data_IF_189575043878
#
_entry.id   IF_189575043878
#
_cell.length_a   1.000
_cell.length_b   1.000
_cell.length_c   1.000
_cell.angle_alpha   90.00
_cell.angle_beta   90.00
_cell.angle_gamma   90.00
#
_symmetry.space_group_name_H-M   'P 1'
#
loop_
_entity.id
_entity.type
_entity.pdbx_description
1 polymer ?
#
# COMPACT_ATOMS: atom_id res chain seq x y z
N UNK A 1 -8.35 -30.72 -3.78
CA UNK A 1 -7.17 -30.06 -3.06
C UNK A 1 -6.79 -28.77 -3.48
N UNK A 2 -5.56 -28.40 -2.41
CA UNK A 2 -5.04 -27.30 -2.60
C UNK A 2 -4.10 -26.96 -3.76
N UNK A 3 -3.53 -25.90 -4.13
CA UNK A 3 -2.04 -26.23 -5.46
C UNK A 3 -0.87 -26.28 -4.69
N UNK A 4 -0.74 -25.94 -3.15
CA UNK A 4 0.38 -26.57 -2.86
C UNK A 4 0.93 -27.65 -2.73
N UNK A 5 -0.38 -28.52 -1.93
CA UNK A 5 -0.32 -29.98 -1.76
C UNK A 5 -0.25 -30.58 -3.20
N UNK A 6 -0.73 -29.93 -4.48
CA UNK A 6 -0.96 -30.70 -5.79
C UNK A 6 0.54 -30.65 -6.00
N UNK A 7 1.53 -29.55 -6.26
CA UNK A 7 2.47 -29.09 -6.30
C UNK A 7 3.85 -30.03 -5.51
N UNK A 8 3.65 -30.09 -4.42
CA UNK A 8 4.28 -30.97 -3.63
C UNK A 8 4.39 -32.45 -3.59
N UNK A 9 3.06 -32.99 -3.91
CA UNK A 9 2.94 -34.29 -3.95
C UNK A 9 3.13 -35.14 -5.52
N UNK A 10 2.86 -34.44 -6.19
CA UNK A 10 2.56 -34.74 -7.60
C UNK A 10 3.41 -33.87 -8.67
N UNK A 11 3.82 -32.94 -8.57
CA UNK A 11 5.01 -31.92 -9.46
C UNK A 11 4.12 -31.41 -10.60
N UNK A 12 4.72 -31.90 -11.52
CA UNK A 12 4.30 -31.32 -12.74
C UNK A 12 3.00 -32.29 -13.29
N UNK A 13 2.88 -33.43 -12.91
CA UNK A 13 1.92 -34.68 -13.54
C UNK A 13 0.29 -34.23 -12.50
N UNK A 14 -0.16 -34.47 -13.31
CA UNK A 14 -2.02 -34.13 -13.40
C UNK A 14 -2.33 -35.46 -11.39
N UNK A 15 -2.54 -34.73 -10.90
CA UNK A 15 -3.14 -35.15 -9.75
C UNK A 15 -4.78 -36.10 -10.28
N UNK A 16 -5.48 -35.69 -10.73
CA UNK A 16 -6.61 -35.90 -10.97
C UNK A 16 -7.03 -37.46 -11.33
N UNK A 17 -7.97 -37.90 -10.48
CA UNK A 17 -8.28 -39.62 -10.60
C UNK A 17 -6.89 -40.38 -9.56
N UNK A 18 -5.71 -39.52 -9.10
CA UNK A 18 -4.99 -40.44 -8.08
C UNK A 18 -5.69 -40.39 -6.50
N UNK A 19 -4.82 -41.94 -6.39
CA UNK A 19 -5.04 -42.04 -4.94
C UNK A 19 -4.24 -41.30 -3.78
N UNK A 20 -4.80 -40.43 -3.44
CA UNK A 20 -4.05 -39.49 -2.24
C UNK A 20 -4.76 -40.32 -0.44
N UNK A 21 -3.58 -40.93 0.21
CA UNK A 21 -3.37 -41.94 1.54
C UNK A 21 -3.81 -39.94 2.62
N UNK A 22 -4.81 -40.53 3.21
CA UNK A 22 -5.01 -39.07 4.69
C UNK A 22 -5.19 -40.29 5.90
N UNK A 23 -4.28 -40.03 6.29
CA UNK A 23 -3.85 -40.70 7.76
C UNK A 23 -3.87 -42.57 7.58
N UNK A 24 -5.24 -43.28 7.61
CA UNK A 24 -5.29 -44.43 7.97
C UNK A 24 -6.09 -44.88 6.27
N UNK A 25 -7.03 -44.04 5.98
CA UNK A 25 -7.73 -44.64 4.48
C UNK A 25 -7.11 -44.18 3.22
N UNK A 26 -7.64 -43.91 2.37
CA UNK A 26 -7.18 -43.55 1.06
C UNK A 26 -8.21 -43.11 0.09
N UNK A 27 -8.14 -41.63 -0.47
CA UNK A 27 -9.05 -40.87 -1.14
C UNK A 27 -8.97 -40.85 -2.60
N UNK A 28 -9.95 -40.85 -3.36
CA UNK A 28 -9.44 -40.08 -4.91
C UNK A 28 -9.66 -38.69 -5.10
N UNK A 29 -8.70 -38.23 -5.19
CA UNK A 29 -8.57 -36.80 -5.49
C UNK A 29 -9.54 -36.01 -7.41
N UNK A 30 -10.59 -35.77 -6.43
CA UNK A 30 -11.65 -35.27 -7.92
C UNK A 30 -11.98 -34.11 -8.28
N UNK A 31 -11.11 -33.23 -7.63
CA UNK A 31 -10.79 -31.71 -7.85
C UNK A 31 -9.85 -31.38 -7.80
N UNK A 32 -9.37 -30.13 -7.84
CA UNK A 32 -7.89 -29.03 -7.59
C UNK A 32 -9.18 -27.60 -7.33
N UNK A 33 -8.47 -27.44 -6.49
CA UNK A 33 -9.40 -25.99 -6.08
C UNK A 33 -8.31 -24.85 -6.48
N UNK A 34 -8.65 -23.48 -7.10
CA UNK A 34 -8.15 -22.22 -8.12
C UNK A 34 -6.98 -21.87 -6.64
N UNK A 35 -5.96 -21.41 -7.25
CA UNK A 35 -4.47 -20.81 -5.93
C UNK A 35 -5.82 -19.81 -5.85
N UNK A 36 -5.24 -19.36 -4.40
CA UNK A 36 -5.09 -18.37 -3.68
C UNK A 36 -4.01 -17.84 -2.86
N UNK A 37 -2.85 -18.98 -2.53
CA UNK A 37 -1.40 -18.32 -2.44
C UNK A 37 -1.29 -17.93 -0.86
N UNK A 38 -0.59 -17.40 -0.42
CA UNK A 38 -0.11 -16.93 0.97
C UNK A 38 -1.12 -15.86 1.32
N UNK A 39 -1.97 -16.49 2.30
CA UNK A 39 -2.44 -15.09 3.36
C UNK A 39 -2.00 -13.99 4.21
N UNK A 40 -2.60 -13.25 4.70
CA UNK A 40 -2.13 -11.67 4.98
C UNK A 40 -1.04 -12.19 6.42
N UNK A 41 -1.45 -13.31 7.39
CA UNK A 41 -0.81 -13.83 8.36
C UNK A 41 0.36 -14.56 8.23
N UNK A 42 0.87 -14.81 6.62
CA UNK A 42 2.02 -15.99 6.08
C UNK A 42 1.81 -17.30 6.07
N UNK A 43 0.24 -17.56 6.56
CA UNK A 43 -0.32 -19.24 6.09
C UNK A 43 -0.77 -19.14 4.51
N UNK A 44 -0.25 -20.70 4.50
CA UNK A 44 -0.49 -21.14 2.70
C UNK A 44 -1.98 -21.19 2.84
N UNK A 45 -2.84 -20.51 1.78
CA UNK A 45 -4.10 -20.87 1.80
C UNK A 45 -4.47 -22.05 0.74
N UNK A 46 -2.99 -22.43 0.66
CA UNK A 46 -3.57 -23.81 -0.68
C UNK A 46 -2.74 -24.60 -0.29
N UNK A 47 -2.31 -25.09 1.30
CA UNK A 47 -2.24 -26.60 1.86
C UNK A 47 -3.32 -26.80 2.28
N UNK A 48 -4.10 -27.37 1.72
CA UNK A 48 -5.58 -27.71 2.07
C UNK A 48 -6.07 -28.67 1.50
N UNK A 49 -6.62 -30.20 2.30
CA UNK A 49 -7.95 -30.93 1.38
C UNK A 49 -9.40 -31.02 2.07
N UNK A 50 -9.62 -30.90 1.26
CA UNK A 50 -11.34 -30.91 1.58
C UNK A 50 -12.22 -32.30 1.06
N UNK A 51 -12.64 -32.51 2.42
CA UNK A 51 -13.34 -33.84 2.44
C UNK A 51 -14.87 -33.57 2.46
N UNK A 52 -15.57 -34.67 2.04
CA UNK A 52 -17.39 -34.62 2.40
C UNK A 52 -17.19 -34.91 3.88
N UNK A 53 -18.06 -34.16 4.66
CA UNK A 53 -18.20 -33.87 6.07
C UNK A 53 -18.62 -35.35 7.03
N UNK A 54 -19.45 -36.10 5.77
CA UNK A 54 -19.66 -37.71 6.74
C UNK A 54 -18.58 -38.14 6.32
N UNK A 55 -17.68 -38.67 5.53
CA UNK A 55 -16.51 -39.69 5.65
C UNK A 55 -15.68 -39.01 6.71
N UNK A 56 -15.21 -37.71 6.52
CA UNK A 56 -14.28 -37.25 7.71
C UNK A 56 -14.72 -37.72 9.17
N UNK A 57 -16.15 -37.42 9.14
CA UNK A 57 -16.54 -37.69 10.74
C UNK A 57 -16.47 -39.08 10.95
N UNK A 58 -17.11 -39.99 9.78
CA UNK A 58 -16.99 -41.42 10.12
C UNK A 58 -15.60 -41.76 9.89
N UNK A 59 -14.52 -41.40 9.40
CA UNK A 59 -13.32 -42.43 9.10
C UNK A 59 -11.91 -41.64 9.44
N UNK A 60 -12.07 -40.37 10.20
CA UNK A 60 -11.05 -39.73 10.49
C UNK A 60 -11.03 -39.24 12.62
N UNK A 61 -12.09 -38.51 12.01
CA UNK A 61 -12.24 -37.74 13.58
C UNK A 61 -13.16 -38.74 14.84
N UNK A 62 -14.13 -39.39 14.22
CA UNK A 62 -15.00 -40.51 14.84
C UNK A 62 -15.64 -39.49 15.80
N UNK A 63 -15.86 -38.44 15.15
CA UNK A 63 -17.03 -37.20 15.90
C UNK A 63 -18.06 -36.78 15.17
N UNK A 64 -18.95 -36.27 15.77
CA UNK A 64 -19.79 -35.38 14.81
C UNK A 64 -19.48 -33.68 15.35
N UNK A 65 -18.53 -33.42 15.89
CA UNK A 65 -18.53 -32.09 16.39
C UNK A 65 -17.81 -31.24 15.25
N UNK A 66 -18.69 -30.03 14.83
CA UNK A 66 -18.06 -29.21 13.85
C UNK A 66 -17.55 -28.03 14.69
N UNK A 67 -15.92 -27.63 13.98
CA UNK A 67 -15.58 -26.72 14.78
C UNK A 67 -15.96 -25.26 14.49
N UNK A 68 -16.27 -25.46 12.75
CA UNK A 68 -16.13 -24.01 12.04
C UNK A 68 -17.57 -24.22 10.71
N UNK A 69 -18.48 -23.37 10.81
CA UNK A 69 -19.32 -23.00 10.07
C UNK A 69 -19.45 -21.69 8.92
N UNK A 70 -19.23 -21.93 7.93
CA UNK A 70 -19.05 -21.15 6.96
C UNK A 70 -20.60 -20.93 6.00
N UNK A 71 -21.23 -19.45 6.30
CA UNK A 71 -22.58 -19.14 6.26
C UNK A 71 -22.47 -18.46 5.04
N UNK A 72 -22.71 -18.45 4.09
CA UNK A 72 -22.92 -17.19 2.83
C UNK A 72 -23.79 -16.23 3.37
N UNK A 73 -23.75 -15.20 3.08
CA UNK A 73 -24.79 -14.14 3.39
C UNK A 73 -25.63 -13.96 2.07
N UNK A 74 -26.53 -13.86 1.28
CA UNK A 74 -27.15 -13.04 0.27
C UNK A 74 -26.84 -11.51 -0.08
N UNK A 75 -26.33 -10.76 -1.39
CA UNK A 75 -26.03 -9.77 -1.19
C UNK A 75 -27.33 -8.52 -0.92
N UNK A 76 -26.54 -7.66 -0.59
CA UNK A 76 -27.67 -6.62 0.52
C UNK A 76 -28.82 -7.33 1.54
N UNK A 77 -27.71 -8.03 2.09
CA UNK A 77 -28.00 -8.36 3.65
C UNK A 77 -27.83 -7.45 4.98
N UNK A 78 -28.62 -7.49 6.27
CA UNK A 78 -28.07 -6.94 7.33
C UNK A 78 -27.32 -8.08 7.56
N UNK A 79 -25.58 -7.85 7.41
CA UNK A 79 -24.79 -8.31 8.89
C UNK A 79 -25.22 -8.97 10.22
N UNK A 80 -25.23 -7.33 10.77
CA UNK A 80 -25.90 -7.15 12.34
C UNK A 80 -27.30 -8.26 12.42
N UNK A 81 -28.12 -8.10 12.08
CA UNK A 81 -29.36 -8.37 12.18
C UNK A 81 -29.65 -9.93 12.06
N UNK A 82 -28.49 -10.78 10.95
CA UNK A 82 -28.10 -11.72 10.47
C UNK A 82 -27.40 -12.68 12.06
N UNK A 83 -26.62 -11.92 12.47
CA UNK A 83 -25.69 -12.27 13.39
C UNK A 83 -26.37 -12.43 14.64
N UNK A 84 -27.14 -11.34 15.14
CA UNK A 84 -28.35 -11.49 16.38
C UNK A 84 -29.33 -12.55 16.84
N UNK A 85 -29.23 -13.02 15.01
CA UNK A 85 -30.88 -13.76 14.87
C UNK A 85 -30.16 -15.47 14.47
N UNK A 86 -28.67 -15.27 14.56
CA UNK A 86 -28.12 -16.68 14.22
C UNK A 86 -27.25 -16.82 16.08
N UNK A 87 -27.23 -15.79 16.76
CA UNK A 87 -26.68 -15.79 18.34
C UNK A 87 -28.05 -16.41 18.88
N UNK A 88 -28.87 -16.33 18.53
CA UNK A 88 -30.47 -16.69 19.21
C UNK A 88 -30.55 -18.23 18.62
N UNK A 89 -30.68 -18.54 17.43
CA UNK A 89 -30.70 -19.57 17.47
C UNK A 89 -29.59 -20.41 17.56
N UNK A 90 -28.45 -20.12 17.34
CA UNK A 90 -27.58 -21.28 18.31
C UNK A 90 -27.54 -21.78 20.04
N UNK A 91 -28.20 -20.42 20.80
CA UNK A 91 -28.22 -20.62 21.71
C UNK A 91 -29.15 -21.45 22.45
N UNK A 92 -30.23 -21.39 21.50
CA UNK A 92 -31.18 -22.11 21.09
C UNK A 92 -31.31 -23.83 21.09
N UNK A 93 -30.27 -23.96 19.85
CA UNK A 93 -30.34 -24.98 20.01
C UNK A 93 -29.30 -26.11 20.55
N UNK A 94 -28.15 -25.08 21.29
CA UNK A 94 -27.35 -25.57 22.43
C UNK A 94 -27.27 -25.74 23.62
N UNK A 95 -28.74 -25.19 24.25
CA UNK A 95 -29.50 -24.93 25.40
C UNK A 95 -29.35 -24.25 26.20
N UNK A 96 -28.21 -23.32 26.03
CA UNK A 96 -27.97 -22.34 26.76
C UNK A 96 -28.81 -21.72 27.53
N UNK A 97 -28.71 -21.45 29.03
CA UNK A 97 -29.02 -20.69 29.85
C UNK A 97 -29.37 -19.63 29.14
N UNK A 98 -30.14 -18.08 29.86
CA UNK A 98 -30.29 -16.84 29.90
C UNK A 98 -28.70 -16.09 30.93
N UNK A 99 -28.50 -16.63 31.45
CA UNK A 99 -27.15 -16.22 32.62
C UNK A 99 -26.14 -16.98 31.68
N UNK A 100 -25.99 -17.92 30.81
CA UNK A 100 -25.25 -18.47 30.44
C UNK A 100 -24.27 -17.97 29.69
N UNK A 101 -22.72 -18.34 29.28
CA UNK A 101 -22.02 -17.59 28.38
C UNK A 101 -22.07 -18.12 27.27
N UNK A 102 -21.69 -17.75 25.95
CA UNK A 102 -21.68 -17.93 24.72
C UNK A 102 -20.00 -19.42 24.25
N UNK A 103 -20.95 -20.76 24.33
CA UNK A 103 -19.98 -21.66 23.92
C UNK A 103 -19.66 -21.66 22.44
N UNK A 104 -19.82 -20.43 21.78
CA UNK A 104 -19.52 -20.42 20.09
C UNK A 104 -18.82 -19.29 20.19
N UNK A 105 -18.79 -18.46 19.21
CA UNK A 105 -17.90 -17.38 18.44
C UNK A 105 -18.61 -16.71 16.75
N UNK A 106 -19.35 -15.69 16.99
CA UNK A 106 -19.64 -15.87 15.52
C UNK A 106 -19.03 -14.25 14.61
N UNK A 107 -17.93 -14.62 14.02
CA UNK A 107 -16.88 -14.19 13.10
C UNK A 107 -17.53 -13.62 11.72
N UNK A 108 -17.79 -12.28 11.71
CA UNK A 108 -17.97 -11.50 10.57
C UNK A 108 -16.59 -10.98 9.81
N UNK A 109 -16.39 -11.60 8.59
CA UNK A 109 -15.31 -11.85 7.83
C UNK A 109 -15.07 -10.04 7.04
N UNK A 110 -16.61 -9.75 7.11
CA UNK A 110 -16.47 -8.24 6.80
C UNK A 110 -15.86 -7.46 7.97
N UNK A 111 -16.09 -7.50 9.03
CA UNK A 111 -15.33 -6.71 10.41
C UNK A 111 -14.11 -6.93 10.26
N UNK A 112 -13.52 -8.32 10.25
CA UNK A 112 -12.00 -8.60 10.46
C UNK A 112 -11.46 -8.16 9.14
N UNK A 113 -11.71 -7.80 7.69
CA UNK A 113 -11.22 -6.84 6.79
C UNK A 113 -11.21 -5.17 6.94
N UNK A 114 -12.35 -4.99 6.90
CA UNK A 114 -12.61 -3.63 7.94
C UNK A 114 -11.95 -3.35 8.57
N UNK A 115 -11.42 -3.85 9.32
CA UNK A 115 -9.93 -3.62 10.59
C UNK A 115 -8.89 -3.55 10.35
N UNK A 116 -8.59 -4.88 9.40
CA UNK A 116 -7.09 -4.95 8.57
C UNK A 116 -7.11 -4.00 7.43
N UNK A 117 -8.21 -2.98 7.07
CA UNK A 117 -8.38 -1.88 5.97
C UNK A 117 -7.92 -0.98 6.86
N UNK A 118 -8.29 -0.91 7.67
CA UNK A 118 -8.01 0.37 8.89
C UNK A 118 -6.77 0.52 9.08
N UNK A 119 -6.22 -0.55 9.85
CA UNK A 119 -4.80 -0.36 10.14
C UNK A 119 -3.92 0.21 8.73
N UNK A 120 -4.00 -0.81 7.91
CA UNK A 120 -3.51 -0.08 6.61
C UNK A 120 -3.66 1.57 6.34
N UNK A 121 -5.04 1.76 6.61
CA UNK A 121 -5.23 3.04 6.21
C UNK A 121 -4.68 4.37 7.03
N UNK A 122 -4.59 3.86 8.52
CA UNK A 122 -4.17 4.84 9.70
C UNK A 122 -2.49 4.74 9.25
N UNK A 123 -1.57 3.39 9.34
CA UNK A 123 -0.26 3.29 8.20
C UNK A 123 -0.28 4.09 7.54
N UNK A 124 -0.79 3.83 6.31
CA UNK A 124 -0.84 4.86 4.86
C UNK A 124 -0.69 6.30 5.26
N UNK A 125 -1.31 6.88 6.32
CA UNK A 125 -1.78 7.96 6.12
C UNK A 125 -0.59 8.78 7.10
N UNK A 126 0.04 8.14 8.27
CA UNK A 126 1.17 8.32 8.87
C UNK A 126 2.60 8.82 8.18
N UNK A 127 2.57 7.55 7.25
CA UNK A 127 3.36 7.86 6.16
C UNK A 127 3.52 8.85 5.56
N UNK A 128 2.38 8.90 4.50
CA UNK A 128 1.93 10.39 4.53
C UNK A 128 1.83 11.52 4.87
N UNK A 129 1.76 11.83 6.07
CA UNK A 129 1.98 12.89 7.00
C UNK A 129 3.38 13.12 6.67
N UNK A 130 4.37 11.99 7.32
CA UNK A 130 5.72 11.75 7.23
C UNK A 130 6.61 12.63 6.01
N UNK A 131 5.87 11.77 4.95
CA UNK A 131 6.54 12.22 3.50
C UNK A 131 6.02 13.74 3.46
N UNK A 132 4.78 14.50 3.39
CA UNK A 132 4.61 15.51 3.65
C UNK A 132 5.16 16.63 4.26
N UNK A 133 5.78 16.33 5.46
CA UNK A 133 6.66 17.44 6.16
C UNK A 133 7.90 17.42 5.98
N UNK A 134 8.75 16.14 5.25
CA UNK A 134 9.90 15.69 4.52
C UNK A 134 10.07 16.58 3.76
N UNK A 135 8.50 16.75 2.71
CA UNK A 135 8.51 17.81 1.93
C UNK A 135 8.55 19.19 1.88
N UNK A 136 7.94 19.42 2.85
CA UNK A 136 8.19 20.96 3.35
C UNK A 136 9.50 21.22 3.66
N UNK A 137 10.17 20.30 4.25
CA UNK A 137 11.30 20.76 4.95
C UNK A 137 12.64 20.56 3.50
N UNK A 138 12.22 19.62 2.53
CA UNK A 138 13.33 19.90 1.47
C UNK A 138 12.97 20.99 0.97
N UNK A 139 11.41 21.57 0.59
CA UNK A 139 11.09 22.69 0.17
C UNK A 139 11.57 24.07 0.38
N UNK A 140 11.60 24.24 1.45
CA UNK A 140 12.40 24.66 2.45
C UNK A 140 13.96 25.23 2.07
N UNK A 141 14.62 24.00 1.56
CA UNK A 141 15.47 24.16 1.57
C UNK A 141 16.31 24.41 0.18
N UNK A 142 15.33 24.24 -0.78
CA UNK A 142 15.15 24.65 -2.10
C UNK A 142 15.02 26.45 -2.34
N UNK A 143 14.20 26.85 -1.21
CA UNK A 143 13.86 28.38 -1.34
C UNK A 143 15.15 29.05 -0.42
N UNK A 144 15.62 28.38 0.38
CA UNK A 144 16.75 29.16 0.85
C UNK A 144 17.72 29.19 0.21
N UNK A 145 18.35 28.18 -0.90
CA UNK A 145 19.35 27.96 -1.86
C UNK A 145 19.22 28.87 -2.94
N UNK A 146 17.76 29.26 -3.57
CA UNK A 146 17.48 30.43 -4.37
C UNK A 146 17.71 31.64 -3.81
N UNK A 147 17.18 31.68 -2.46
CA UNK A 147 17.59 33.28 -1.98
C UNK A 147 19.00 33.35 -2.31
N UNK A 148 19.69 32.88 -1.62
CA UNK A 148 21.11 32.86 -1.50
C UNK A 148 21.75 32.98 -2.96
N UNK A 149 21.09 32.03 -3.91
CA UNK A 149 21.99 32.00 -5.22
C UNK A 149 21.33 33.94 -5.82
N UNK A 150 19.98 34.14 -5.43
CA UNK A 150 19.65 35.03 -6.32
C UNK A 150 20.09 36.43 -5.64
N UNK A 151 20.59 36.45 -4.19
CA UNK A 151 21.56 37.84 -3.50
C UNK A 151 23.26 37.60 -4.13
N UNK A 152 23.60 36.29 -4.27
CA UNK A 152 24.92 36.36 -5.05
C UNK A 152 25.01 37.16 -6.39
N UNK A 153 23.63 36.49 -6.80
CA UNK A 153 23.55 37.31 -8.54
C UNK A 153 22.93 38.41 -8.60
N UNK A 154 22.89 39.19 -7.60
CA UNK A 154 22.01 40.45 -7.37
C UNK A 154 22.46 41.38 -8.65
N UNK A 155 23.87 42.19 -8.88
CA UNK A 155 24.79 42.54 -9.77
C UNK A 155 24.19 42.05 -11.14
N UNK A 156 24.54 40.87 -11.32
CA UNK A 156 24.42 40.00 -12.65
C UNK A 156 22.37 40.35 -12.78
N UNK A 157 21.31 40.67 -12.28
CA UNK A 157 20.05 40.74 -12.30
C UNK A 157 20.12 42.20 -12.96
N UNK A 158 20.25 43.11 -11.91
CA UNK A 158 20.13 44.13 -11.71
C UNK A 158 20.76 44.85 -13.21
N UNK A 159 21.87 44.34 -13.92
CA UNK A 159 22.38 44.88 -15.06
C UNK A 159 21.63 44.31 -16.38
N UNK A 160 20.72 42.96 -16.16
CA UNK A 160 20.04 42.57 -17.14
C UNK A 160 18.67 43.16 -17.45
N UNK A 161 17.93 43.80 -15.76
CA UNK A 161 17.21 44.39 -15.96
C UNK A 161 17.23 45.82 -16.48
N UNK A 162 17.90 46.67 -16.26
CA UNK A 162 18.99 47.64 -16.82
C UNK A 162 18.55 47.97 -18.03
N UNK A 163 19.84 46.31 -19.24
CA UNK A 163 19.26 47.14 -20.35
C UNK A 163 18.11 46.55 -20.78
N UNK A 164 17.07 46.54 -20.15
CA UNK A 164 15.24 46.45 -20.69
C UNK A 164 14.61 44.69 -20.19
N UNK A 165 15.22 44.20 -19.94
CA UNK A 165 14.98 42.53 -19.65
C UNK A 165 13.14 42.71 -18.63
N UNK A 166 12.04 41.97 -19.15
CA UNK A 166 10.91 42.48 -18.28
C UNK A 166 11.13 41.07 -17.08
N UNK A 167 10.12 41.77 -16.20
CA UNK A 167 10.52 41.08 -14.57
C UNK A 167 10.25 39.71 -14.95
N UNK A 168 9.43 39.20 -16.29
CA UNK A 168 8.95 37.83 -16.64
C UNK A 168 9.89 37.08 -16.95
N UNK A 169 10.89 37.70 -17.82
CA UNK A 169 12.00 36.84 -18.22
C UNK A 169 12.85 36.48 -17.08
N UNK A 170 13.26 37.00 -15.92
CA UNK A 170 14.02 37.02 -15.05
C UNK A 170 13.07 35.68 -13.76
N UNK A 171 12.07 36.02 -13.80
CA UNK A 171 11.13 35.05 -13.09
C UNK A 171 11.36 33.61 -13.88
N UNK A 172 10.92 33.48 -14.60
CA UNK A 172 11.15 32.19 -15.74
C UNK A 172 12.05 31.33 -15.49
N UNK A 173 13.35 32.34 -15.44
CA UNK A 173 14.33 31.67 -15.31
C UNK A 173 14.79 30.86 -14.30
N UNK A 174 14.66 32.28 -13.12
CA UNK A 174 14.90 31.92 -11.65
C UNK A 174 13.77 30.06 -11.45
N UNK A 175 12.57 30.54 -11.97
CA UNK A 175 11.33 29.77 -11.83
C UNK A 175 12.04 28.04 -12.95
N UNK A 176 12.38 28.30 -13.82
CA UNK A 176 13.12 27.50 -14.71
C UNK A 176 14.66 26.27 -13.72
N UNK A 177 15.24 27.06 -12.63
CA UNK A 177 16.41 26.73 -12.47
C UNK A 177 15.88 26.11 -11.16
N UNK A 178 15.00 26.46 -10.57
CA UNK A 178 14.18 25.50 -9.32
C UNK A 178 13.28 24.62 -9.89
N UNK A 179 12.33 24.46 -10.82
CA UNK A 179 12.10 23.28 -11.40
C UNK A 179 13.40 22.23 -11.87
N UNK A 180 14.13 22.43 -12.53
CA UNK A 180 15.48 21.98 -13.13
C UNK A 180 15.64 20.86 -11.78
N UNK A 181 16.27 21.75 -10.53
CA UNK A 181 16.97 21.28 -9.01
C UNK A 181 16.46 20.16 -8.91
N UNK A 182 14.58 20.93 -8.56
CA UNK A 182 13.65 19.33 -8.12
C UNK A 182 13.30 18.33 -8.24
N UNK A 183 13.59 18.52 -10.04
CA UNK A 183 13.41 17.75 -10.96
C UNK A 183 14.43 16.65 -10.99
N UNK A 184 15.72 16.88 -11.03
CA UNK A 184 16.87 16.16 -10.33
C UNK A 184 16.86 15.39 -9.55
N UNK A 185 16.40 16.24 -8.24
CA UNK A 185 16.52 15.27 -7.41
C UNK A 185 15.14 14.88 -6.97
N UNK A 186 14.26 15.00 -7.33
CA UNK A 186 13.26 13.77 -7.93
C UNK A 186 13.62 12.88 -8.35
N UNK A 187 14.31 12.66 -9.45
CA UNK A 187 14.66 11.56 -10.26
C UNK A 187 15.95 10.91 -9.59
N UNK A 188 16.53 11.65 -9.09
CA UNK A 188 17.25 10.65 -8.29
C UNK A 188 17.21 10.35 -6.96
N UNK A 189 16.01 10.84 -6.19
CA UNK A 189 15.13 10.11 -5.12
C UNK A 189 14.40 9.34 -5.79
N UNK A 190 13.48 9.09 -6.48
CA UNK A 190 13.05 7.78 -7.15
C UNK A 190 14.14 6.64 -7.54
N UNK A 191 15.51 6.85 -7.90
CA UNK A 191 16.10 5.93 -8.73
C UNK A 191 16.58 5.20 -6.95
N UNK A 192 17.19 6.19 -6.02
CA UNK A 192 17.92 5.53 -4.35
C UNK A 192 16.72 4.68 -3.68
N UNK A 193 14.86 5.45 -3.88
CA UNK A 193 13.61 4.88 -3.67
C UNK A 193 14.12 3.23 -4.01
N UNK A 194 13.96 3.06 -5.65
CA UNK A 194 13.76 1.93 -5.95
C UNK A 194 14.73 0.84 -5.95
N UNK A 195 16.05 1.49 -6.37
CA UNK A 195 17.09 0.71 -5.86
C UNK A 195 17.05 0.39 -3.81
N UNK A 196 16.81 1.27 -2.90
CA UNK A 196 16.45 0.57 -1.79
C UNK A 196 15.73 -0.47 -1.64
N UNK A 197 14.52 -0.08 -2.44
CA UNK A 197 13.28 -1.45 -1.95
C UNK A 197 13.79 -2.49 -3.08
N UNK A 198 14.03 -2.61 -4.29
CA UNK A 198 14.63 -4.00 -4.66
C UNK A 198 15.65 -4.46 -3.38
N UNK A 199 16.46 -4.06 -3.51
CA UNK A 199 17.38 -4.56 -1.96
C UNK A 199 16.91 -5.38 -0.81
N UNK A 200 16.03 -4.59 -0.26
CA UNK A 200 15.05 -5.08 0.99
C UNK A 200 14.40 -5.79 0.28
N UNK A 201 13.76 -6.07 -0.53
CA UNK A 201 12.53 -6.99 -1.78
C UNK A 201 13.16 -8.23 -1.23
N UNK A 202 14.61 -8.29 -1.97
CA UNK A 202 15.94 -9.43 -1.72
C UNK A 202 15.64 -9.66 -0.50
N UNK A 203 16.28 -8.88 0.61
CA UNK A 203 16.51 -10.18 2.06
C UNK A 203 15.34 -10.10 2.75
N UNK A 204 13.95 -9.58 2.38
CA UNK A 204 12.88 -10.50 3.30
C UNK A 204 11.98 -10.87 2.82
N UNK A 205 12.26 -12.00 1.12
CA UNK A 205 11.20 -12.66 0.16
C UNK A 205 9.95 -11.59 0.13
N UNK A 206 9.94 -10.45 -0.13
CA UNK A 206 8.99 -9.88 -0.11
C UNK A 206 8.49 -9.51 -1.86
N UNK A 207 7.19 -9.21 -2.30
CA UNK A 207 6.78 -9.49 -3.94
C UNK A 207 7.20 -7.57 -4.10
N UNK A 208 8.18 -7.52 -5.17
CA UNK A 208 8.47 -6.25 -5.34
C UNK A 208 7.39 -5.85 -6.50
N UNK A 209 6.57 -4.73 -6.37
CA UNK A 209 5.74 -3.92 -7.13
C UNK A 209 5.93 -2.81 -7.77
N UNK A 210 6.82 -2.73 -8.87
CA UNK A 210 6.66 -1.19 -9.49
C UNK A 210 5.54 -0.95 -10.28
N UNK A 211 4.84 0.12 -9.57
CA UNK A 211 3.85 0.97 -10.04
C UNK A 211 4.29 2.50 -10.87
N UNK A 212 4.27 2.78 -12.12
CA UNK A 212 4.71 3.58 -12.82
C UNK A 212 4.07 4.89 -12.72
N UNK A 213 2.67 4.48 -12.65
CA UNK A 213 1.63 5.65 -12.50
C UNK A 213 2.00 6.41 -11.25
N UNK A 214 2.60 5.66 -10.28
CA UNK A 214 3.05 6.11 -8.70
C UNK A 214 4.37 6.74 -8.94
N UNK A 215 4.48 6.67 -9.54
CA UNK A 215 6.31 6.85 -9.67
C UNK A 215 6.38 7.95 -10.53
N UNK A 216 5.53 8.33 -11.45
CA UNK A 216 5.39 9.42 -12.25
C UNK A 216 4.65 10.54 -11.59
N UNK A 217 3.85 10.05 -10.66
CA UNK A 217 3.42 11.44 -9.78
C UNK A 217 4.01 11.82 -8.99
N UNK A 218 4.95 11.14 -8.26
CA UNK A 218 5.78 11.36 -7.43
C UNK A 218 6.48 12.08 -7.76
N UNK A 219 7.19 12.26 -9.11
CA UNK A 219 7.75 13.23 -10.05
C UNK A 219 7.23 13.94 -9.93
N UNK A 220 6.43 13.72 -10.74
CA UNK A 220 5.18 15.23 -10.69
C UNK A 220 5.57 16.51 -10.06
N UNK A 221 4.86 15.72 -8.18
CA UNK A 221 4.64 16.30 -7.49
C UNK A 221 6.26 16.83 -6.68
N UNK A 222 7.30 16.25 -7.00
CA UNK A 222 8.37 17.24 -6.65
C UNK A 222 9.02 18.33 -7.54
N UNK A 223 8.72 18.18 -8.90
CA UNK A 223 8.57 18.86 -9.38
C UNK A 223 7.99 20.32 -9.50
N UNK A 224 6.50 19.85 -9.06
CA UNK A 224 5.21 20.82 -8.70
C UNK A 224 5.80 21.72 -7.19
N UNK A 225 6.78 21.21 -6.42
CA UNK A 225 7.32 21.46 -4.88
C UNK A 225 8.32 22.54 -5.59
N UNK A 226 9.00 22.44 -6.62
CA UNK A 226 10.91 23.32 -7.07
C UNK A 226 9.29 24.82 -7.65
N UNK A 227 8.33 24.39 -7.72
CA UNK A 227 7.66 25.61 -8.60
C UNK A 227 7.40 26.65 -7.19
N UNK A 228 6.38 25.84 -6.57
CA UNK A 228 6.00 26.16 -4.86
C UNK A 228 6.94 27.57 -4.53
N UNK A 229 7.88 26.26 -3.71
CA UNK A 229 8.84 27.22 -2.87
C UNK A 229 9.82 27.83 -3.85
N UNK A 230 10.12 27.41 -5.16
CA UNK A 230 11.48 28.53 -6.29
C UNK A 230 10.60 29.94 -6.31
N UNK A 231 8.99 29.83 -6.41
CA UNK A 231 8.23 31.42 -6.91
C UNK A 231 8.84 32.66 -6.37
N UNK A 232 8.70 32.64 -4.65
CA UNK A 232 8.84 33.62 -3.79
C UNK A 232 10.26 34.03 -4.35
N UNK A 233 11.11 33.17 -3.79
CA UNK A 233 12.87 33.83 -4.37
C UNK A 233 12.86 34.71 -6.27
N UNK A 234 12.23 33.86 -6.97
CA UNK A 234 12.30 34.10 -8.43
C UNK A 234 11.42 35.63 -8.25
N UNK A 235 9.92 35.66 -7.46
CA UNK A 235 9.39 36.98 -7.87
C UNK A 235 10.37 38.12 -7.21
N UNK A 236 11.28 38.28 -5.88
CA UNK A 236 12.38 38.71 -5.61
C UNK A 236 12.98 39.51 -6.13
N UNK A 237 13.59 38.24 -6.84
CA UNK A 237 15.05 38.30 -7.58
C UNK A 237 13.88 39.45 -8.95
N UNK A 238 12.86 38.98 -9.95
CA UNK A 238 12.10 39.51 -10.61
C UNK A 238 12.10 41.65 -10.38
N UNK A 239 11.13 41.59 -9.37
CA UNK A 239 10.97 42.98 -8.89
C UNK A 239 12.16 43.97 -8.50
N UNK A 240 13.60 43.66 -8.53
CA UNK A 240 14.59 44.44 -7.79
C UNK A 240 14.75 45.92 -9.14
N UNK A 241 15.21 46.56 -7.85
CA UNK A 241 14.99 47.95 -8.80
C UNK A 241 16.89 48.13 -9.16
N UNK A 242 17.07 47.71 -10.51
CA UNK A 242 18.04 48.12 -10.85
C UNK A 242 19.16 48.79 -10.24
N UNK A 243 19.14 50.14 -10.25
CA UNK A 243 19.98 50.96 -9.67
C UNK A 243 19.99 50.45 -8.39
N UNK A 244 19.45 50.47 -7.18
CA UNK A 244 20.01 49.24 -6.29
C UNK A 244 21.05 48.38 -6.04
N UNK A 245 20.41 47.29 -7.45
CA UNK A 245 21.23 46.10 -7.39
C UNK A 245 22.70 46.55 -7.91
N UNK A 246 23.00 47.80 -8.99
CA UNK A 246 23.89 48.24 -9.43
C UNK A 246 25.14 48.79 -8.45
N UNK A 247 24.27 48.91 -6.88
CA UNK A 247 25.06 50.12 -6.37
C UNK A 247 25.40 49.21 -4.69
N UNK A 248 25.07 47.72 -5.32
CA UNK A 248 25.55 47.12 -3.90
C UNK A 248 26.96 46.54 -4.26
N UNK A 249 27.72 46.61 -3.39
CA UNK A 249 29.27 46.05 -3.92
C UNK A 249 29.34 44.43 -3.92
#
# INVERSE_FOLDING_TARGET
>A
MGATVARSLFGRRDPLGERLRIKQFSCVIVALLAPKGQGAMGNDQDDVVLLPLHTLQRRVTGNQRVNTLLISMQEGSDASALQARLRLLLRERRKLGAAEEDNFNILDTRQLAETMSGATRVMTTLLAAVAAVSLVVGGIGIMNIMLVSVTERTREIGLRLAIGAQERDVLLQFLIEAMVLAALGGLAGVLLAALATVLMAHGLQLPYLFNPGVNLLSFLFSAGIGVVFGYVPARRAARMDPIEALRHE
#
